data_IF_032282933288
#
_entry.id   IF_032282933288
#
_cell.length_a   1.000
_cell.length_b   1.000
_cell.length_c   1.000
_cell.angle_alpha   90.00
_cell.angle_beta   90.00
_cell.angle_gamma   90.00
#
_symmetry.space_group_name_H-M   'P 1'
#
loop_
_entity.id
_entity.type
_entity.pdbx_description
1 polymer ?
#
# COMPACT_ATOMS: atom_id res chain seq x y z
N UNK A 1 24.52 -13.55 16.35
CA UNK A 1 23.75 -13.82 15.35
C UNK A 1 23.14 -12.28 15.03
N UNK A 2 23.19 -12.29 13.65
CA UNK A 2 22.80 -10.91 12.62
C UNK A 2 21.69 -11.99 11.80
N UNK A 3 20.31 -10.88 11.77
CA UNK A 3 19.40 -11.03 11.25
C UNK A 3 18.46 -9.51 10.57
N UNK A 4 18.18 -9.50 9.24
CA UNK A 4 17.89 -8.57 8.59
C UNK A 4 16.22 -8.49 8.69
N UNK A 5 15.79 -7.11 9.38
CA UNK A 5 14.31 -6.76 9.32
C UNK A 5 13.85 -6.04 7.63
N UNK A 6 12.98 -6.90 7.38
CA UNK A 6 12.99 -6.59 5.51
C UNK A 6 11.77 -5.37 5.73
N UNK A 7 11.47 -4.98 6.71
CA UNK A 7 10.25 -4.35 6.50
C UNK A 7 10.97 -3.01 6.74
N UNK A 8 11.65 -2.69 8.23
CA UNK A 8 12.08 -1.30 7.71
C UNK A 8 13.76 -1.36 7.74
N UNK A 9 14.33 -1.97 7.15
CA UNK A 9 15.19 -2.16 6.65
C UNK A 9 16.33 -2.56 7.52
N UNK A 10 16.21 -2.58 9.20
CA UNK A 10 17.50 -2.24 10.00
C UNK A 10 18.36 -3.96 9.84
N UNK A 11 19.13 -4.01 10.61
CA UNK A 11 19.81 -4.95 11.17
C UNK A 11 19.97 -5.26 12.42
N UNK A 12 19.32 -6.33 12.89
CA UNK A 12 19.48 -6.60 14.67
C UNK A 12 20.66 -7.55 14.69
N UNK A 13 21.40 -7.12 15.35
CA UNK A 13 22.74 -7.71 16.26
C UNK A 13 21.95 -8.42 17.59
N UNK A 14 22.59 -9.53 18.12
CA UNK A 14 21.62 -10.55 18.84
C UNK A 14 23.52 -11.84 19.66
N UNK A 15 23.28 -11.51 21.10
CA UNK A 15 24.29 -12.11 21.57
C UNK A 15 25.98 -12.09 21.86
N UNK A 16 25.91 -9.92 22.30
CA UNK A 16 27.42 -9.84 22.43
C UNK A 16 26.42 -9.94 23.97
N UNK A 17 27.95 -9.73 25.19
CA UNK A 17 27.88 -9.84 26.08
C UNK A 17 27.64 -7.94 26.68
N UNK A 18 27.06 -7.45 27.85
CA UNK A 18 26.68 -6.35 28.08
C UNK A 18 27.96 -5.54 28.10
N UNK A 19 29.05 -6.15 28.28
CA UNK A 19 30.22 -5.53 29.12
C UNK A 19 30.87 -5.13 27.35
N UNK A 20 30.41 -5.31 25.96
CA UNK A 20 30.87 -5.53 25.03
C UNK A 20 29.81 -4.71 23.70
N UNK A 21 28.67 -4.34 24.22
CA UNK A 21 27.74 -3.39 23.74
C UNK A 21 28.45 -2.48 23.28
N UNK A 22 29.20 -1.35 23.93
CA UNK A 22 29.76 -0.45 23.42
C UNK A 22 30.54 -0.89 22.36
N UNK A 23 31.84 -1.43 22.45
CA UNK A 23 32.47 -1.47 21.66
C UNK A 23 31.92 -2.02 19.86
N UNK A 24 31.19 -2.89 20.14
CA UNK A 24 30.49 -3.20 19.05
C UNK A 24 29.83 -1.80 18.28
N UNK A 25 29.00 -1.38 19.34
CA UNK A 25 28.67 0.07 18.78
C UNK A 25 28.99 1.13 18.28
N UNK A 26 30.06 1.29 18.66
CA UNK A 26 31.52 2.34 18.26
C UNK A 26 31.98 2.04 17.07
N UNK A 27 32.31 0.57 16.65
CA UNK A 27 32.58 -0.07 15.60
C UNK A 27 31.75 -0.18 14.53
N UNK A 28 30.44 -0.50 14.96
CA UNK A 28 29.39 -0.03 13.59
C UNK A 28 29.22 1.43 13.13
N UNK A 29 29.27 2.09 14.30
CA UNK A 29 29.15 3.53 14.24
C UNK A 29 30.07 4.14 13.23
N UNK A 30 31.45 2.98 13.49
CA UNK A 30 32.40 4.15 12.43
C UNK A 30 32.16 3.61 11.16
N UNK A 31 31.57 2.75 10.61
CA UNK A 31 30.98 1.93 9.45
C UNK A 31 30.02 2.49 8.99
N UNK A 32 29.65 3.65 9.52
CA UNK A 32 28.39 4.55 9.27
C UNK A 32 26.92 4.11 9.60
N UNK A 33 26.55 3.25 10.74
CA UNK A 33 25.53 2.56 11.36
C UNK A 33 25.15 3.29 12.33
N UNK A 34 23.70 3.01 12.72
CA UNK A 34 23.97 3.96 14.00
C UNK A 34 22.36 3.66 14.94
N UNK A 35 21.56 3.48 15.24
CA UNK A 35 20.81 3.34 16.18
C UNK A 35 19.43 2.94 15.79
N UNK A 36 18.33 1.83 15.56
CA UNK A 36 16.89 2.04 15.53
C UNK A 36 16.33 2.67 16.39
N UNK A 37 15.33 3.21 16.08
CA UNK A 37 13.96 4.33 16.72
C UNK A 37 13.70 2.94 18.18
N UNK A 38 14.06 3.32 19.26
CA UNK A 38 13.46 2.43 20.32
C UNK A 38 12.51 3.64 21.59
N UNK A 39 11.80 2.94 22.46
CA UNK A 39 11.20 4.24 23.23
C UNK A 39 10.12 5.20 22.43
N UNK A 40 10.16 6.02 23.56
CA UNK A 40 9.28 7.46 23.07
C UNK A 40 9.67 8.36 22.23
N UNK A 41 9.92 7.82 20.75
CA UNK A 41 10.71 8.61 19.75
C UNK A 41 10.49 8.24 18.69
N UNK A 42 10.61 9.06 17.24
CA UNK A 42 10.23 8.98 16.14
C UNK A 42 10.64 7.14 15.58
N UNK A 43 9.97 6.20 15.06
CA UNK A 43 10.56 4.56 15.30
C UNK A 43 10.67 4.24 13.89
N UNK A 44 11.72 3.77 13.23
CA UNK A 44 11.86 3.26 11.68
C UNK A 44 11.16 3.49 11.25
N UNK A 45 10.71 3.69 10.17
CA UNK A 45 9.80 3.61 9.42
C UNK A 45 9.47 2.50 8.81
N UNK A 46 8.46 1.71 8.04
CA UNK A 46 8.13 0.30 8.01
C UNK A 46 7.71 0.70 6.17
N UNK A 47 8.29 -0.17 5.37
CA UNK A 47 7.97 -0.29 3.80
C UNK A 47 7.09 -1.48 3.53
N UNK A 48 6.04 -1.58 2.49
CA UNK A 48 6.06 -2.91 1.85
C UNK A 48 7.22 -3.36 0.87
N UNK A 49 7.12 -4.47 0.08
CA UNK A 49 7.84 -4.35 -0.97
C UNK A 49 8.37 -3.66 -1.85
N UNK A 50 6.72 -3.13 -2.59
CA UNK A 50 6.34 -2.05 -3.18
C UNK A 50 6.71 -2.01 -4.38
N UNK A 51 6.96 -0.59 -5.13
CA UNK A 51 7.27 -0.42 -6.61
C UNK A 51 8.67 -1.37 -6.86
N UNK A 52 9.54 -1.78 -6.06
CA UNK A 52 10.65 -3.03 -5.94
C UNK A 52 10.58 -4.08 -7.02
N UNK A 53 9.34 -4.82 -6.08
CA UNK A 53 8.70 -6.05 -6.76
C UNK A 53 7.57 -6.34 -6.84
N UNK A 54 6.28 -5.25 -6.88
CA UNK A 54 5.17 -5.68 -6.75
C UNK A 54 4.19 -4.42 -7.98
N UNK A 55 3.80 -5.55 -8.56
CA UNK A 55 3.26 -4.49 -10.12
C UNK A 55 2.38 -3.62 -8.97
N UNK A 56 1.17 -3.93 -8.07
CA UNK A 56 0.61 -3.20 -7.78
C UNK A 56 0.50 -2.07 -7.19
N UNK A 57 1.81 -1.71 -6.63
CA UNK A 57 2.04 -0.36 -6.37
C UNK A 57 2.15 0.75 -6.72
N UNK A 58 1.14 1.86 -6.35
CA UNK A 58 0.95 2.85 -6.80
C UNK A 58 2.02 4.36 -6.07
N UNK A 59 2.63 3.92 -5.76
CA UNK A 59 4.32 4.84 -5.45
C UNK A 59 5.29 4.43 -4.92
N UNK A 60 6.49 5.27 -5.19
CA UNK A 60 7.95 4.31 -4.69
C UNK A 60 8.11 4.28 -3.08
N UNK A 61 7.41 3.70 -2.40
CA UNK A 61 7.52 3.06 -0.88
C UNK A 61 8.92 3.50 -0.29
N UNK A 62 9.89 2.90 -1.12
CA UNK A 62 11.08 2.66 -0.67
C UNK A 62 12.10 3.89 -0.17
N UNK A 63 11.46 5.20 -1.45
CA UNK A 63 11.87 6.70 -1.37
C UNK A 63 11.23 6.98 -0.39
N UNK A 64 9.71 6.88 -0.27
CA UNK A 64 9.22 7.48 0.87
C UNK A 64 9.51 6.88 1.83
N UNK A 65 9.89 6.06 2.38
CA UNK A 65 10.64 5.28 3.80
C UNK A 65 11.92 6.12 4.05
N UNK A 66 12.74 6.20 2.93
CA UNK A 66 14.48 7.01 2.96
C UNK A 66 13.72 8.39 3.34
N UNK A 67 13.14 8.64 2.31
CA UNK A 67 12.59 10.43 2.99
C UNK A 67 12.52 10.73 4.43
N UNK A 68 11.59 9.84 5.01
CA UNK A 68 11.33 9.84 6.41
C UNK A 68 12.41 9.40 7.46
N UNK A 69 12.95 8.46 7.36
CA UNK A 69 14.59 8.10 7.67
C UNK A 69 15.82 9.70 7.92
N UNK A 70 15.76 10.00 6.86
CA UNK A 70 16.31 11.00 6.43
C UNK A 70 16.20 12.21 7.26
N UNK A 71 15.30 12.50 7.23
CA UNK A 71 14.28 13.68 7.98
C UNK A 71 14.41 13.76 9.52
N UNK A 72 13.73 12.52 9.58
CA UNK A 72 13.85 12.74 11.35
C UNK A 72 14.50 11.26 11.89
N UNK A 73 16.24 11.77 11.44
CA UNK A 73 17.11 10.73 11.82
C UNK A 73 17.56 11.06 13.03
N UNK A 74 17.35 12.34 13.65
CA UNK A 74 17.86 12.39 14.82
C UNK A 74 16.66 12.41 16.28
N UNK A 75 15.66 12.21 15.61
CA UNK A 75 14.33 11.87 16.66
C UNK A 75 14.41 10.24 16.59
N UNK A 76 14.49 9.60 15.98
CA UNK A 76 14.59 7.98 16.06
C UNK A 76 15.78 8.16 16.64
N UNK A 77 17.56 8.43 16.66
CA UNK A 77 18.23 8.51 17.93
C UNK A 77 17.92 8.86 19.34
N UNK A 78 17.15 10.08 19.52
CA UNK A 78 17.23 10.38 20.57
C UNK A 78 15.47 10.86 21.24
N UNK A 79 15.14 9.78 22.42
CA UNK A 79 13.66 9.89 22.74
C UNK A 79 13.10 10.93 23.05
N UNK A 80 12.80 11.98 22.63
CA UNK A 80 12.28 13.43 22.47
C UNK A 80 10.66 13.28 22.75
N UNK A 81 9.96 12.48 22.31
CA UNK A 81 8.74 12.73 22.45
C UNK A 81 7.52 11.86 23.54
N UNK A 82 6.63 12.22 23.72
CA UNK A 82 5.88 11.76 25.12
C UNK A 82 5.58 10.19 24.62
N UNK A 83 5.38 9.93 23.57
CA UNK A 83 4.81 8.51 23.19
C UNK A 83 5.87 8.22 21.68
N UNK A 84 6.21 7.31 21.18
CA UNK A 84 6.69 6.94 19.98
C UNK A 84 5.23 7.06 19.32
N UNK A 85 6.26 7.45 17.65
CA UNK A 85 5.30 7.76 16.70
C UNK A 85 5.53 7.11 15.66
N UNK A 86 5.27 5.88 14.96
CA UNK A 86 5.33 5.33 13.77
C UNK A 86 4.54 5.70 12.62
N UNK A 87 5.61 5.58 11.57
CA UNK A 87 5.26 5.95 10.14
C UNK A 87 5.03 4.51 9.16
N UNK A 88 4.73 3.99 8.38
CA UNK A 88 4.17 3.09 7.50
C UNK A 88 3.85 2.93 6.13
N UNK A 89 4.44 2.39 5.52
CA UNK A 89 4.38 2.79 3.55
C UNK A 89 3.69 1.53 2.84
N UNK A 90 2.52 1.82 2.52
CA UNK A 90 1.45 0.25 1.92
C UNK A 90 1.76 1.45 0.50
N UNK A 91 2.11 0.45 -0.30
CA UNK A 91 1.95 0.73 -1.97
C UNK A 91 0.21 0.46 -2.70
N UNK A 92 -0.97 -0.03 -1.99
CA UNK A 92 -1.54 -0.06 -2.45
C UNK A 92 -3.10 -0.40 -1.59
N UNK A 93 -3.96 -0.56 -1.40
CA UNK A 93 -4.83 -0.65 -0.29
C UNK A 93 -4.84 -2.66 0.01
N UNK A 94 -4.16 -3.32 -0.32
CA UNK A 94 -3.94 -4.21 0.37
C UNK A 94 -3.38 -4.64 1.69
N UNK A 95 -2.97 -2.94 1.64
CA UNK A 95 -2.29 -2.77 2.97
C UNK A 95 -1.54 -3.60 3.61
N UNK A 96 -0.31 -4.31 2.90
CA UNK A 96 0.70 -5.41 3.87
C UNK A 96 1.59 -5.09 4.53
N UNK A 97 1.38 -4.33 5.08
CA UNK A 97 2.42 -3.33 6.14
C UNK A 97 1.39 -3.06 7.44
N UNK A 98 -0.01 -3.74 7.08
CA UNK A 98 -1.31 -2.70 8.20
C UNK A 98 -0.90 -1.91 8.72
N UNK A 99 -0.74 -1.36 7.78
CA UNK A 99 -0.26 0.47 8.05
C UNK A 99 -1.51 1.35 9.08
N UNK A 100 -2.71 0.95 8.33
CA UNK A 100 -4.47 1.61 8.58
C UNK A 100 -4.36 1.77 10.23
N UNK A 101 -4.23 0.70 10.97
CA UNK A 101 -4.55 0.10 11.99
C UNK A 101 -2.90 0.16 13.34
N UNK A 102 -2.02 0.38 12.84
CA UNK A 102 -0.54 -0.48 13.25
C UNK A 102 0.61 0.78 13.17
N UNK A 103 -0.19 1.87 12.71
CA UNK A 103 0.77 3.19 12.22
C UNK A 103 0.15 4.38 12.99
N UNK A 104 0.95 5.91 13.48
CA UNK A 104 0.42 6.89 13.59
C UNK A 104 0.21 7.62 12.88
N UNK A 105 0.94 7.39 11.67
CA UNK A 105 0.83 7.97 10.02
C UNK A 105 0.91 6.95 9.16
N UNK A 106 0.05 6.77 8.31
CA UNK A 106 0.42 5.72 7.46
C UNK A 106 -0.25 6.22 5.87
N UNK A 107 0.63 5.73 4.71
CA UNK A 107 0.52 6.09 3.53
C UNK A 107 -0.15 5.12 2.75
N UNK A 108 -0.82 5.23 2.17
CA UNK A 108 -1.32 3.40 1.13
C UNK A 108 -1.80 3.97 0.01
N UNK A 109 -1.17 3.33 -0.85
CA UNK A 109 -1.05 3.80 -2.27
C UNK A 109 -2.39 3.82 -2.66
N UNK A 110 -2.98 4.72 -3.45
CA UNK A 110 -4.35 4.76 -4.44
C UNK A 110 -3.83 5.04 -5.62
N UNK A 111 -5.54 5.10 -6.31
CA UNK A 111 -5.16 6.22 -7.98
C UNK A 111 -6.36 7.25 -8.28
N UNK A 112 -7.00 7.74 -9.16
CA UNK A 112 -7.91 8.38 -9.10
C UNK A 112 -9.15 7.99 -10.50
N UNK A 113 -7.79 8.21 -11.59
CA UNK A 113 -8.21 8.11 -13.00
C UNK A 113 -9.16 6.33 -13.02
N UNK A 114 -9.35 5.90 -14.05
CA UNK A 114 -10.46 4.52 -14.42
C UNK A 114 -9.45 3.66 -14.04
N UNK A 115 -9.90 2.47 -13.48
CA UNK A 115 -9.40 1.18 -13.90
C UNK A 115 -8.81 0.95 -15.09
N UNK A 116 -7.52 0.36 -15.33
CA UNK A 116 -7.09 -0.69 -16.66
C UNK A 116 -7.38 -1.62 -16.55
N UNK A 117 -8.03 -2.18 -17.88
CA UNK A 117 -7.80 -3.51 -18.15
C UNK A 117 -7.45 -4.53 -19.20
N UNK A 118 -7.44 -5.72 -19.15
CA UNK A 118 -6.52 -6.41 -20.52
C UNK A 118 -7.26 -7.17 -20.82
N UNK A 119 -8.17 -7.11 -22.18
CA UNK A 119 -8.81 -8.13 -22.80
C UNK A 119 -8.43 -9.19 -23.16
N UNK A 120 -7.21 -9.92 -23.24
CA UNK A 120 -6.46 -10.74 -23.51
C UNK A 120 -6.58 -11.45 -22.29
N UNK A 121 -5.81 -11.14 -21.24
CA UNK A 121 -6.12 -11.79 -19.87
C UNK A 121 -7.40 -12.12 -19.11
N UNK A 122 -8.26 -10.98 -19.51
CA UNK A 122 -9.43 -11.15 -18.81
C UNK A 122 -10.08 -12.30 -19.70
N UNK A 123 -9.79 -12.79 -20.72
CA UNK A 123 -10.31 -13.64 -21.64
C UNK A 123 -9.90 -15.54 -20.97
N UNK A 124 -8.66 -15.15 -21.01
CA UNK A 124 -7.86 -16.28 -20.64
C UNK A 124 -8.03 -16.38 -18.84
N UNK A 125 -8.28 -15.72 -18.19
CA UNK A 125 -8.99 -15.86 -16.95
C UNK A 125 -10.07 -16.70 -16.87
N UNK A 126 -10.91 -15.91 -17.46
CA UNK A 126 -12.75 -16.75 -17.44
C UNK A 126 -12.56 -17.82 -18.08
N UNK A 127 -11.97 -18.55 -19.09
CA UNK A 127 -11.47 -19.06 -19.93
C UNK A 127 -11.07 -20.81 -18.50
N UNK A 128 -10.81 -20.47 -18.08
CA UNK A 128 -10.05 -21.14 -16.38
C UNK A 128 -10.61 -21.15 -15.29
N UNK A 129 -11.69 -19.87 -15.26
CA UNK A 129 -12.11 -20.22 -13.93
C UNK A 129 -13.64 -20.45 -13.93
N UNK A 130 -13.97 -20.09 -15.21
CA UNK A 130 -15.69 -19.62 -15.56
C UNK A 130 -16.25 -18.78 -14.84
N UNK A 131 -18.10 -18.74 -15.31
CA UNK A 131 -18.67 -18.13 -15.06
C UNK A 131 -19.19 -18.08 -13.32
N UNK A 132 -18.93 -19.05 -12.40
CA UNK A 132 -19.53 -19.37 -11.53
C UNK A 132 -18.05 -18.59 -10.32
N UNK A 133 -16.91 -18.79 -11.46
CA UNK A 133 -16.03 -17.92 -10.13
C UNK A 133 -16.19 -16.59 -10.42
N UNK A 134 -16.42 -15.83 -11.67
CA UNK A 134 -16.71 -14.90 -12.46
C UNK A 134 -17.82 -13.76 -11.07
N UNK A 135 -18.80 -14.39 -10.92
CA UNK A 135 -20.36 -13.88 -10.30
C UNK A 135 -19.86 -14.11 -8.72
N UNK A 136 -19.10 -14.74 -8.28
CA UNK A 136 -19.03 -15.24 -7.07
C UNK A 136 -17.68 -15.01 -6.02
N UNK A 137 -16.41 -14.56 -7.08
CA UNK A 137 -15.23 -13.99 -6.54
C UNK A 137 -14.97 -12.60 -6.83
N UNK A 138 -15.62 -12.22 -8.16
CA UNK A 138 -15.26 -11.23 -8.59
C UNK A 138 -16.55 -10.17 -8.17
N UNK A 139 -17.66 -10.29 -8.82
CA UNK A 139 -19.00 -9.35 -8.92
C UNK A 139 -19.36 -9.38 -7.45
N UNK A 140 -19.85 -10.74 -7.21
CA UNK A 140 -20.63 -10.50 -5.48
C UNK A 140 -19.21 -9.71 -4.49
N UNK A 141 -18.41 -10.01 -4.50
CA UNK A 141 -17.66 -9.86 -3.28
C UNK A 141 -17.39 -7.88 -3.48
N UNK A 142 -17.76 -7.25 -4.39
CA UNK A 142 -17.57 -5.72 -4.89
C UNK A 142 -18.61 -4.94 -3.78
N UNK A 143 -17.75 -4.34 -2.58
CA UNK A 143 -18.60 -3.56 -1.49
C UNK A 143 -18.94 -2.77 -2.01
N UNK A 144 -19.22 -2.05 -2.86
CA UNK A 144 -20.27 -0.85 -3.75
C UNK A 144 -21.15 -1.51 -4.77
N UNK A 145 -20.98 -2.64 -5.44
CA UNK A 145 -21.48 -3.28 -6.16
C UNK A 145 -21.13 -2.16 -7.71
N UNK A 146 -19.99 -1.60 -7.83
CA UNK A 146 -19.48 -1.23 -9.08
C UNK A 146 -19.08 -1.57 -9.94
N UNK A 147 -18.82 -3.42 -9.95
CA UNK A 147 -18.50 -4.54 -10.63
C UNK A 147 -20.08 -4.62 -11.04
N UNK A 148 -20.32 -5.06 -12.63
CA UNK A 148 -21.61 -5.68 -13.31
C UNK A 148 -21.18 -6.51 -14.01
N UNK A 149 -21.71 -7.47 -14.41
CA UNK A 149 -21.68 -8.82 -15.28
C UNK A 149 -22.88 -8.35 -16.27
N UNK A 150 -22.13 -8.08 -17.80
CA UNK A 150 -23.28 -7.76 -18.21
C UNK A 150 -23.32 -8.46 -19.83
N UNK A 151 -24.04 -8.84 -20.78
CA UNK A 151 -23.67 -9.12 -22.13
C UNK A 151 -23.33 -7.93 -22.71
N UNK A 152 -22.47 -8.74 -23.97
CA UNK A 152 -21.62 -7.59 -24.54
C UNK A 152 -22.27 -6.26 -25.36
N UNK A 153 -23.40 -6.52 -26.02
CA UNK A 153 -24.37 -6.19 -26.60
C UNK A 153 -25.30 -4.54 -25.33
N UNK A 154 -25.28 -4.55 -24.22
CA UNK A 154 -25.34 -3.88 -23.13
C UNK A 154 -24.60 -3.04 -22.45
N UNK A 155 -23.27 -3.19 -22.85
CA UNK A 155 -22.27 -2.06 -22.68
C UNK A 155 -22.63 -0.71 -22.94
N UNK A 156 -22.82 0.38 -21.97
CA UNK A 156 -22.28 1.49 -22.19
C UNK A 156 -21.57 1.95 -23.21
N UNK A 157 -22.03 3.17 -24.31
CA UNK A 157 -21.01 3.65 -24.88
C UNK A 157 -20.85 5.08 -24.79
N UNK A 158 -19.84 6.11 -25.49
CA UNK A 158 -19.83 7.67 -25.82
C UNK A 158 -19.47 8.27 -24.43
N UNK A 159 -20.32 9.26 -24.21
CA UNK A 159 -19.73 9.91 -22.98
C UNK A 159 -20.39 9.88 -21.86
N UNK A 160 -21.43 8.52 -21.89
CA UNK A 160 -22.26 8.06 -20.89
C UNK A 160 -21.34 7.04 -19.79
N UNK A 161 -20.27 6.72 -20.84
CA UNK A 161 -19.25 5.12 -20.56
C UNK A 161 -17.79 6.04 -19.96
N UNK A 162 -17.59 7.49 -19.69
CA UNK A 162 -16.63 7.60 -19.70
C UNK A 162 -15.86 7.77 -18.44
N UNK A 163 -16.48 7.35 -16.81
CA UNK A 163 -16.18 7.04 -16.05
C UNK A 163 -16.07 5.43 -15.64
N UNK A 164 -16.31 4.61 -16.99
CA UNK A 164 -16.46 2.89 -16.76
C UNK A 164 -15.07 2.48 -17.45
N UNK A 165 -14.56 1.76 -16.53
CA UNK A 165 -14.07 0.57 -17.69
C UNK A 165 -14.79 -0.76 -17.93
N UNK A 166 -14.73 -1.45 -18.99
CA UNK A 166 -15.52 -2.23 -19.82
C UNK A 166 -14.75 -3.44 -20.20
N UNK A 167 -14.16 -4.76 -20.06
CA UNK A 167 -13.36 -5.68 -20.57
C UNK A 167 -14.67 -7.40 -20.53
N UNK A 168 -14.18 -6.99 -21.76
CA UNK A 168 -15.38 -8.56 -22.14
C UNK A 168 -14.21 -9.40 -21.85
N UNK A 169 -15.30 -10.91 -21.26
CA UNK A 169 -14.36 -12.23 -21.24
C UNK A 169 -14.80 -13.01 -21.70
N UNK A 170 -15.83 -12.72 -22.42
CA UNK A 170 -16.13 -13.76 -23.74
C UNK A 170 -16.54 -13.14 -25.00
N UNK A 171 -17.27 -13.89 -25.66
CA UNK A 171 -17.87 -13.42 -27.29
C UNK A 171 -18.91 -12.54 -26.72
N UNK A 172 -19.89 -13.13 -25.52
CA UNK A 172 -21.33 -12.71 -24.97
C UNK A 172 -21.03 -12.16 -23.97
N UNK A 173 -20.10 -12.29 -22.61
CA UNK A 173 -19.89 -11.44 -21.69
C UNK A 173 -18.83 -10.55 -21.02
N UNK A 174 -19.21 -9.78 -20.49
CA UNK A 174 -18.35 -8.37 -20.32
C UNK A 174 -18.21 -8.27 -19.05
N UNK A 175 -17.50 -7.83 -18.12
CA UNK A 175 -17.35 -6.66 -17.02
C UNK A 175 -17.01 -5.42 -16.93
N UNK A 176 -18.35 -4.52 -16.49
CA UNK A 176 -18.56 -3.45 -16.99
C UNK A 176 -18.56 -2.65 -15.53
N UNK A 177 -17.54 -2.09 -14.86
CA UNK A 177 -16.77 -1.18 -13.43
C UNK A 177 -17.05 0.05 -13.93
N UNK A 178 -17.84 0.82 -12.78
CA UNK A 178 -18.10 1.94 -12.58
C UNK A 178 -17.30 2.60 -11.26
N UNK A 179 -16.16 3.47 -12.49
CA UNK A 179 -14.98 4.07 -11.22
C UNK A 179 -15.57 5.41 -10.84
N UNK A 180 -16.84 5.84 -10.32
CA UNK A 180 -17.12 6.23 -9.64
C UNK A 180 -17.71 5.83 -8.37
N UNK A 181 -18.49 4.93 -8.21
CA UNK A 181 -18.60 4.03 -7.25
C UNK A 181 -17.91 3.25 -6.81
N UNK A 182 -16.58 2.93 -7.63
CA UNK A 182 -15.26 2.42 -7.06
C UNK A 182 -14.87 2.82 -5.59
N UNK A 183 -14.86 2.15 -4.78
CA UNK A 183 -13.76 2.64 -3.22
C UNK A 183 -12.39 2.14 -3.52
N UNK A 184 -11.85 1.61 -4.89
CA UNK A 184 -10.30 1.57 -4.89
C UNK A 184 -10.01 -0.01 -4.30
N UNK A 185 -10.94 -1.03 -3.32
CA UNK A 185 -10.41 -2.09 -2.55
C UNK A 185 -9.21 -2.96 -3.01
N UNK A 186 -8.83 -3.32 -4.26
CA UNK A 186 -7.75 -3.55 -5.15
C UNK A 186 -8.68 -5.81 -4.91
N UNK A 187 -9.75 -5.66 -4.24
CA UNK A 187 -10.09 -7.29 -4.31
C UNK A 187 -10.13 -7.71 -5.70
N UNK A 188 -11.04 -7.26 -6.60
CA UNK A 188 -11.07 -7.57 -8.09
C UNK A 188 -9.68 -7.57 -8.88
N UNK A 189 -8.77 -6.69 -8.81
CA UNK A 189 -7.35 -6.79 -9.20
C UNK A 189 -7.01 -7.98 -8.80
N UNK A 190 -6.87 -8.09 -7.33
CA UNK A 190 -6.17 -9.27 -6.63
C UNK A 190 -6.99 -11.06 -7.23
N UNK A 191 -7.94 -10.61 -7.67
CA UNK A 191 -8.24 -11.99 -8.27
C UNK A 191 -7.86 -12.20 -9.84
N UNK A 192 -8.53 -11.55 -10.73
CA UNK A 192 -8.41 -11.33 -11.70
C UNK A 192 -6.42 -10.36 -12.22
N UNK A 193 -5.72 -10.49 -11.62
CA UNK A 193 -4.80 -10.34 -11.67
C UNK A 193 -3.84 -10.20 -13.52
N UNK A 194 -3.38 -9.36 -13.29
CA UNK A 194 -3.13 -8.70 -14.85
C UNK A 194 -4.21 -8.66 -15.63
N UNK A 195 -5.55 -8.50 -15.49
CA UNK A 195 -6.72 -8.42 -16.41
C UNK A 195 -7.18 -7.41 -15.98
N UNK A 196 -7.18 -7.18 -14.53
CA UNK A 196 -7.53 -5.51 -14.13
C UNK A 196 -6.13 -5.48 -13.39
N UNK A 197 -6.39 -3.81 -13.71
CA UNK A 197 -5.66 -3.23 -12.50
C UNK A 197 -5.80 -1.66 -12.30
N UNK A 198 -4.97 -1.26 -11.16
CA UNK A 198 -5.20 0.28 -10.80
C UNK A 198 -5.02 1.26 -11.80
N UNK A 199 -5.60 2.53 -12.00
CA UNK A 199 -5.49 3.52 -12.96
C UNK A 199 -4.08 3.82 -12.66
N UNK A 200 -3.82 5.19 -14.05
CA UNK A 200 -2.38 5.35 -13.89
C UNK A 200 -2.15 6.96 -13.41
N UNK A 201 -3.23 7.69 -12.57
CA UNK A 201 -2.70 8.66 -12.02
C UNK A 201 -2.67 8.03 -10.36
N UNK A 202 -1.90 7.82 -10.30
CA UNK A 202 -1.66 7.05 -8.99
C UNK A 202 -0.97 8.02 -8.16
N UNK A 203 -0.98 7.73 -6.63
CA UNK A 203 -0.42 8.44 -5.36
C UNK A 203 -0.91 7.86 -3.84
N UNK A 204 -1.10 8.45 -3.16
CA UNK A 204 -1.42 7.84 -2.18
C UNK A 204 -2.62 8.59 -1.33
N UNK A 205 -3.47 7.74 -0.15
CA UNK A 205 -3.96 8.32 0.63
C UNK A 205 -3.55 8.29 2.15
N UNK A 206 -3.13 9.29 2.64
CA UNK A 206 -2.50 9.89 4.03
C UNK A 206 -3.81 9.69 5.27
N UNK A 207 -3.37 8.41 6.53
CA UNK A 207 -4.01 8.58 7.39
C UNK A 207 -3.25 8.75 8.96
N UNK A 208 -4.24 9.17 10.05
CA UNK A 208 -3.32 9.42 11.09
C UNK A 208 -4.40 8.83 12.26
N UNK A 209 -3.28 8.78 12.92
CA UNK A 209 -4.18 7.73 14.37
C UNK A 209 -4.36 6.35 14.48
N UNK A 210 -4.22 5.47 13.58
CA UNK A 210 -4.30 4.32 13.96
C UNK A 210 -3.68 3.55 15.68
N UNK A 211 -4.47 2.89 15.99
CA UNK A 211 -3.60 2.19 17.13
C UNK A 211 -4.27 1.03 17.10
N UNK A 212 -2.83 0.00 17.28
CA UNK A 212 -3.66 -1.58 18.20
C UNK A 212 -2.98 -1.53 19.63
N UNK A 213 -4.12 -1.96 20.66
CA UNK A 213 -3.19 -2.69 21.86
C UNK A 213 -4.26 -3.10 22.46
N UNK A 214 -3.87 -4.11 23.70
CA UNK A 214 -4.25 -4.99 24.19
C UNK A 214 -5.68 -4.89 24.78
N UNK A 215 -5.42 -3.54 25.07
CA UNK A 215 -6.47 -2.59 26.59
C UNK A 215 -8.07 -2.55 25.34
N UNK A 216 -7.61 -1.56 23.71
CA UNK A 216 -8.49 -0.69 23.09
C UNK A 216 -9.24 -1.69 22.26
N UNK A 217 -8.32 -2.50 21.76
CA UNK A 217 -8.36 -3.46 20.12
C UNK A 217 -7.92 -2.41 19.65
N UNK A 218 -8.08 -2.42 18.05
CA UNK A 218 -7.94 -1.72 16.91
C UNK A 218 -8.46 -0.64 16.62
N UNK A 219 -8.04 0.73 16.77
CA UNK A 219 -8.42 1.89 16.14
C UNK A 219 -7.44 1.86 14.78
N UNK A 220 -9.03 1.81 13.38
CA UNK A 220 -8.11 2.52 12.51
C UNK A 220 -7.77 3.96 12.04
N UNK A 221 -6.87 3.96 11.38
CA UNK A 221 -6.53 5.58 11.23
C UNK A 221 -7.77 6.66 10.47
N UNK A 222 -7.80 7.44 10.19
CA UNK A 222 -8.90 8.34 10.09
C UNK A 222 -7.96 9.24 8.65
N UNK A 223 -8.33 9.48 7.47
CA UNK A 223 -8.34 9.87 5.89
C UNK A 223 -7.84 11.50 6.78
N UNK A 224 -6.94 12.17 6.27
CA UNK A 224 -6.33 13.27 5.97
C UNK A 224 -6.19 13.78 5.43
N UNK A 225 -5.73 13.33 4.42
CA UNK A 225 -5.27 13.49 2.65
C UNK A 225 -5.85 12.51 1.99
N UNK A 226 -6.91 12.41 1.23
CA UNK A 226 -7.62 11.39 0.46
C UNK A 226 -6.62 11.11 -0.68
N UNK A 227 -6.23 12.31 -1.30
CA UNK A 227 -5.21 12.05 -2.43
C UNK A 227 -4.36 13.20 -2.39
N UNK A 228 -2.57 12.31 -2.28
CA UNK A 228 -1.58 13.14 -2.60
C UNK A 228 -0.79 12.37 -3.50
N UNK A 229 -0.35 13.05 -4.83
CA UNK A 229 0.25 12.50 -5.48
C UNK A 229 2.22 12.09 -5.15
N UNK A 230 2.46 11.14 -5.32
CA UNK A 230 3.54 10.97 -5.06
C UNK A 230 4.53 10.57 -6.15
N UNK A 231 5.13 11.42 -7.06
CA UNK A 231 5.73 10.98 -8.53
C UNK A 231 6.88 11.93 -8.40
N UNK A 232 7.34 13.32 -8.18
CA UNK A 232 7.98 14.16 -8.53
C UNK A 232 9.04 13.81 -7.06
N UNK A 233 9.73 15.48 -7.04
CA UNK A 233 10.71 15.12 -5.53
C UNK A 233 10.11 16.05 -4.72
N UNK A 234 9.55 17.51 -5.22
CA UNK A 234 8.63 17.73 -4.17
C UNK A 234 7.51 16.86 -3.94
N UNK A 235 7.18 16.27 -4.28
CA UNK A 235 5.82 15.81 -4.05
C UNK A 235 6.22 14.40 -2.29
N UNK A 236 7.15 14.04 -2.87
CA UNK A 236 8.29 13.21 -1.24
C UNK A 236 8.65 14.19 -0.61
N UNK A 237 9.15 15.24 -0.57
CA UNK A 237 9.88 16.52 0.31
C UNK A 237 7.93 16.83 0.87
N UNK A 238 7.28 17.29 0.01
CA UNK A 238 6.03 17.52 0.84
C UNK A 238 4.96 16.83 1.68
N UNK A 239 5.59 15.65 2.06
CA UNK A 239 5.30 14.22 2.62
C UNK A 239 5.36 14.12 3.91
N UNK A 240 6.90 15.14 4.68
CA UNK A 240 7.23 15.15 5.78
C UNK A 240 7.58 16.69 6.14
#
# INVERSE_FOLDING_TARGET
LIAFHGQSGDIMFQGAKTNKVQDAFDALNELGFDLGGAGPAVRTSMSCVGAARCEQSCYDESRAHRQVINTFLDDIHRPALPYKFKFKFSGCANDCMNSIQRADMAVIGTWRDNMRSDEGLARKWFAKHGMNELVNDVVARCPTKAIMLKEVKELRTGDAAAHLTSVKVSDTHALEIDNKDCVRCMHCVNVMTGALAHGTDTGATILIGGKRTLKIGDLMGTVVVPFMPLKSDEDYEALV
#
